data_IF_637658198739
#
_entry.id   IF_637658198739
#
_cell.length_a   1.000
_cell.length_b   1.000
_cell.length_c   1.000
_cell.angle_alpha   90.00
_cell.angle_beta   90.00
_cell.angle_gamma   90.00
#
_symmetry.space_group_name_H-M   'P 1'
#
loop_
_entity.id
_entity.type
_entity.pdbx_description
1 polymer ?
#
# COMPACT_ATOMS: atom_id res chain seq x y z
N UNK A 1 -26.94 9.71 -10.06
CA UNK A 1 -27.90 8.95 -10.28
C UNK A 1 -26.90 8.14 -8.60
N UNK A 2 -27.76 7.84 -7.74
CA UNK A 2 -27.24 7.57 -6.39
C UNK A 2 -26.74 5.95 -6.22
N UNK A 3 -24.94 5.69 -5.85
CA UNK A 3 -24.87 4.93 -5.87
C UNK A 3 -25.00 3.61 -4.97
N UNK A 4 -25.96 2.62 -5.06
CA UNK A 4 -26.42 1.61 -4.81
C UNK A 4 -25.36 0.94 -4.13
N UNK A 5 -24.75 1.21 -2.78
CA UNK A 5 -24.02 -0.03 -2.20
C UNK A 5 -24.74 -0.95 -1.55
N UNK A 6 -24.59 -2.10 -1.63
CA UNK A 6 -25.42 -3.33 -1.17
C UNK A 6 -25.52 -2.57 0.40
N UNK A 7 -26.68 -2.86 0.88
CA UNK A 7 -27.10 -2.67 2.35
C UNK A 7 -25.80 -3.23 2.97
N UNK A 8 -25.77 -2.62 3.78
CA UNK A 8 -24.48 -3.02 5.36
C UNK A 8 -25.06 -4.54 5.39
N UNK A 9 -24.07 -5.72 5.25
CA UNK A 9 -24.55 -6.76 5.64
C UNK A 9 -24.05 -6.78 7.65
N UNK A 10 -25.41 -7.05 8.06
CA UNK A 10 -26.12 -7.86 9.61
C UNK A 10 -24.70 -7.47 10.26
N UNK A 11 -24.38 -6.63 11.58
CA UNK A 11 -23.77 -6.51 12.33
C UNK A 11 -23.59 -8.11 12.21
N UNK A 12 -22.35 -8.74 12.18
CA UNK A 12 -22.10 -10.24 12.60
C UNK A 12 -22.61 -10.07 14.40
N UNK A 13 -23.30 -10.99 14.78
CA UNK A 13 -23.68 -10.99 16.37
C UNK A 13 -21.94 -11.33 16.77
N UNK A 14 -22.13 -10.55 17.63
CA UNK A 14 -20.83 -10.17 18.98
C UNK A 14 -20.59 -12.06 19.12
N UNK A 15 -19.78 -12.50 19.03
CA UNK A 15 -19.98 -13.87 19.84
C UNK A 15 -19.47 -13.51 21.60
N UNK A 16 -21.06 -14.43 21.85
CA UNK A 16 -20.56 -14.34 23.65
C UNK A 16 -18.83 -14.73 24.42
N UNK A 17 -18.98 -14.02 25.88
CA UNK A 17 -17.50 -14.02 26.19
C UNK A 17 -16.94 -15.53 26.22
N UNK A 18 -18.31 -16.40 26.07
CA UNK A 18 -17.64 -17.88 26.77
C UNK A 18 -17.44 -18.53 24.83
N UNK A 19 -17.81 -17.98 23.85
CA UNK A 19 -17.44 -18.20 22.85
C UNK A 19 -15.93 -17.62 22.55
N UNK A 20 -15.89 -16.21 22.76
CA UNK A 20 -14.46 -15.59 22.84
C UNK A 20 -13.13 -16.19 23.94
N UNK A 21 -13.40 -16.72 24.91
CA UNK A 21 -12.81 -17.74 25.94
C UNK A 21 -12.38 -18.72 24.94
N UNK A 22 -13.46 -19.53 24.45
CA UNK A 22 -12.99 -20.90 23.78
C UNK A 22 -12.10 -20.34 22.78
N UNK A 23 -12.54 -19.45 22.29
CA UNK A 23 -11.22 -18.89 20.71
C UNK A 23 -9.82 -18.85 21.58
N UNK A 24 -9.69 -18.41 22.28
CA UNK A 24 -8.51 -18.03 22.95
C UNK A 24 -7.92 -19.18 23.59
N UNK A 25 -8.88 -20.10 24.25
CA UNK A 25 -8.31 -21.70 24.39
C UNK A 25 -7.39 -22.21 23.52
N UNK A 26 -8.37 -22.44 22.66
CA UNK A 26 -7.14 -22.74 21.08
C UNK A 26 -6.14 -22.37 20.37
N UNK A 27 -5.88 -21.48 21.52
CA UNK A 27 -4.24 -21.05 21.32
C UNK A 27 -3.29 -21.19 21.94
N UNK A 28 -3.63 -21.96 23.27
CA UNK A 28 -2.74 -22.81 24.67
C UNK A 28 -2.13 -23.83 23.88
N UNK A 29 -0.51 -23.63 23.61
CA UNK A 29 0.07 -24.77 23.54
C UNK A 29 0.16 -25.75 25.19
N UNK A 30 -0.48 -27.34 25.29
CA UNK A 30 -0.22 -27.96 26.37
C UNK A 30 1.20 -28.37 26.64
N UNK A 31 0.71 -28.02 28.37
CA UNK A 31 -0.18 -27.91 29.06
C UNK A 31 -0.49 -26.90 29.13
N UNK A 32 0.07 -25.58 28.83
CA UNK A 32 -0.47 -24.30 29.23
C UNK A 32 -1.70 -24.33 29.83
N UNK A 33 -2.49 -22.85 30.42
CA UNK A 33 -3.47 -22.45 30.83
C UNK A 33 -3.70 -21.08 30.43
N UNK A 34 -4.79 -20.41 30.32
CA UNK A 34 -4.85 -19.05 29.74
C UNK A 34 -4.69 -17.79 30.88
N UNK A 35 -3.58 -17.02 30.89
CA UNK A 35 -3.52 -16.30 31.70
C UNK A 35 -4.63 -15.40 32.07
N UNK A 36 -4.59 -15.06 33.78
CA UNK A 36 -5.78 -13.94 33.98
C UNK A 36 -5.71 -12.86 33.56
N UNK A 37 -4.61 -12.40 33.27
CA UNK A 37 -4.40 -11.03 32.25
C UNK A 37 -5.28 -11.09 31.17
N UNK A 38 -4.96 -11.94 30.20
CA UNK A 38 -5.08 -12.18 28.78
C UNK A 38 -7.01 -12.81 29.13
N UNK A 39 -7.40 -13.22 30.15
CA UNK A 39 -9.03 -13.46 30.37
C UNK A 39 -9.74 -12.24 30.55
N UNK A 40 -9.05 -10.86 31.49
CA UNK A 40 -9.43 -10.40 31.54
C UNK A 40 -9.94 -9.30 30.29
N UNK A 41 -8.37 -9.26 29.39
CA UNK A 41 -8.60 -8.55 28.16
C UNK A 41 -9.81 -9.07 27.33
N UNK A 42 -9.82 -9.75 27.47
CA UNK A 42 -11.11 -11.15 26.21
C UNK A 42 -12.40 -10.26 26.97
N UNK A 43 -12.90 -9.94 28.36
CA UNK A 43 -13.84 -9.92 28.80
C UNK A 43 -14.12 -8.17 28.75
N UNK A 44 -13.16 -7.15 29.11
CA UNK A 44 -13.24 -5.96 28.65
C UNK A 44 -13.63 -5.67 27.30
N UNK A 45 -12.89 -6.39 26.33
CA UNK A 45 -13.79 -6.14 24.56
C UNK A 45 -14.87 -6.49 24.35
N UNK A 46 -14.89 -7.92 25.07
CA UNK A 46 -16.32 -8.41 24.41
C UNK A 46 -17.03 -7.63 25.65
N UNK A 47 -17.20 -7.12 26.45
CA UNK A 47 -18.26 -6.71 27.29
C UNK A 47 -18.52 -5.13 26.59
N UNK A 48 -18.19 -4.08 26.11
CA UNK A 48 -17.61 -3.37 25.01
C UNK A 48 -17.95 -3.23 23.83
N UNK A 49 -18.29 -4.66 23.11
CA UNK A 49 -18.49 -4.54 21.99
C UNK A 49 -17.35 -4.33 20.63
N UNK A 50 -16.43 -4.55 21.15
CA UNK A 50 -14.95 -4.18 20.24
C UNK A 50 -14.49 -5.61 19.55
N UNK A 51 -14.58 -5.25 18.49
CA UNK A 51 -13.77 -6.30 17.69
C UNK A 51 -12.39 -6.45 17.98
N UNK A 52 -11.92 -7.93 18.06
CA UNK A 52 -10.76 -8.15 18.44
C UNK A 52 -10.18 -9.41 18.15
N UNK A 53 -9.31 -9.70 17.44
CA UNK A 53 -8.17 -10.99 17.00
C UNK A 53 -7.12 -11.02 18.18
N UNK A 54 -6.88 -12.37 19.05
CA UNK A 54 -5.68 -13.11 19.93
C UNK A 54 -4.42 -13.62 19.14
N UNK A 55 -3.33 -12.82 19.08
CA UNK A 55 -2.63 -13.85 18.66
C UNK A 55 -1.49 -14.40 19.64
N UNK A 56 -0.83 -15.74 19.26
CA UNK A 56 0.33 -15.84 20.46
C UNK A 56 1.41 -15.74 19.95
N UNK A 57 2.35 -15.12 20.32
CA UNK A 57 3.81 -14.50 20.03
C UNK A 57 5.06 -14.64 20.82
N UNK A 58 6.09 -15.08 20.69
CA UNK A 58 7.38 -15.09 21.54
C UNK A 58 7.04 -13.75 22.42
N UNK A 59 8.03 -13.99 23.23
CA UNK A 59 7.79 -12.80 24.48
C UNK A 59 8.28 -12.17 24.18
N UNK A 60 7.76 -10.82 24.06
CA UNK A 60 8.39 -9.37 23.82
C UNK A 60 8.36 -8.32 24.48
N UNK A 61 9.25 -7.43 24.83
CA UNK A 61 9.39 -6.38 25.79
C UNK A 61 9.30 -4.89 25.38
N UNK A 62 10.10 -4.87 24.19
CA UNK A 62 10.12 -3.33 23.47
C UNK A 62 8.70 -3.24 21.85
N UNK A 63 8.24 -2.36 21.70
CA UNK A 63 7.52 -1.60 20.60
C UNK A 63 8.22 -2.48 19.13
N UNK A 64 9.45 -2.08 19.14
CA UNK A 64 10.15 -2.66 18.20
C UNK A 64 10.73 -4.75 18.05
N UNK A 65 10.49 -4.82 19.42
CA UNK A 65 10.42 -6.71 19.27
C UNK A 65 8.88 -7.01 19.09
N UNK A 66 7.87 -6.47 19.50
CA UNK A 66 6.33 -6.64 19.23
C UNK A 66 6.54 -6.51 17.74
N UNK A 67 6.68 -5.54 17.52
CA UNK A 67 6.42 -5.08 15.74
C UNK A 67 7.10 -6.57 15.09
N UNK A 68 8.11 -6.93 15.21
CA UNK A 68 8.75 -7.97 14.96
C UNK A 68 8.69 -9.21 14.69
N UNK A 69 7.71 -9.20 15.96
CA UNK A 69 7.00 -10.52 16.63
C UNK A 69 5.70 -11.00 16.53
N UNK A 70 5.21 -9.96 16.58
CA UNK A 70 3.65 -9.94 16.11
C UNK A 70 3.26 -10.88 15.20
N UNK A 71 2.01 -11.48 14.82
CA UNK A 71 1.20 -12.15 13.67
C UNK A 71 0.46 -11.68 12.98
N UNK A 72 0.68 -11.41 11.87
CA UNK A 72 -0.81 -11.28 11.24
C UNK A 72 -0.77 -12.01 10.21
N UNK A 73 -1.61 -12.04 9.63
CA UNK A 73 -2.10 -13.12 7.77
C UNK A 73 -0.72 -14.20 7.42
N UNK A 74 -0.44 -14.59 8.33
CA UNK A 74 0.14 -15.61 8.29
C UNK A 74 1.54 -15.47 8.46
N UNK A 75 1.73 -14.12 8.13
CA UNK A 75 3.30 -13.67 8.53
C UNK A 75 3.55 -12.99 9.95
N UNK A 76 4.82 -13.42 9.85
CA UNK A 76 5.27 -12.59 11.38
C UNK A 76 6.41 -11.31 11.27
N UNK A 77 6.03 -10.55 12.32
CA UNK A 77 6.70 -8.89 11.73
C UNK A 77 5.28 -8.16 10.74
N UNK A 78 4.70 -6.98 11.89
CA UNK A 78 3.58 -5.76 11.61
C UNK A 78 4.57 -4.23 11.18
N UNK A 79 3.84 -3.83 10.59
CA UNK A 79 4.07 -2.39 10.58
C UNK A 79 4.30 -1.66 11.95
N UNK A 80 5.41 -0.91 12.07
CA UNK A 80 5.44 -0.38 13.31
C UNK A 80 4.53 0.48 13.80
N UNK A 81 3.67 1.27 12.97
CA UNK A 81 2.41 2.07 12.95
C UNK A 81 0.95 1.33 13.48
N UNK A 82 1.49 -0.36 13.50
CA UNK A 82 0.55 -0.83 13.53
C UNK A 82 0.61 -1.13 14.93
N UNK A 83 1.45 -1.18 15.83
CA UNK A 83 1.98 -1.46 17.20
C UNK A 83 1.46 -0.40 18.33
N UNK A 84 0.71 -0.49 19.28
CA UNK A 84 -0.17 0.42 20.05
C UNK A 84 0.99 0.52 21.17
N UNK A 85 1.54 1.93 21.46
CA UNK A 85 2.27 2.63 22.26
C UNK A 85 1.59 2.67 23.39
N UNK A 86 1.82 2.42 24.94
CA UNK A 86 1.23 2.69 25.61
C UNK A 86 2.37 3.23 26.76
N UNK A 87 2.40 4.72 27.59
CA UNK A 87 2.96 5.41 28.28
C UNK A 87 2.21 5.41 29.24
N UNK A 88 3.15 5.41 30.69
CA UNK A 88 2.26 5.40 31.99
C UNK A 88 3.02 6.18 32.98
N UNK A 89 2.25 7.28 33.81
CA UNK A 89 3.05 8.58 34.14
C UNK A 89 2.15 9.05 35.08
N UNK A 90 2.12 9.93 36.21
CA UNK A 90 1.90 10.84 37.14
C UNK A 90 1.99 11.80 37.20
N UNK A 91 0.75 12.90 37.39
CA UNK A 91 0.36 14.61 37.06
C UNK A 91 0.36 14.56 38.16
N UNK A 92 -0.20 16.44 38.07
CA UNK A 92 -0.93 16.96 38.99
C UNK A 92 -1.39 17.77 38.44
N UNK A 93 -2.92 17.75 38.44
CA UNK A 93 -4.09 18.41 38.01
C UNK A 93 -4.37 19.99 38.97
N UNK A 94 -4.95 20.46 38.15
CA UNK A 94 -5.55 21.67 38.60
C UNK A 94 -5.86 22.29 39.62
N UNK A 95 -6.41 21.26 40.64
CA UNK A 95 -6.80 21.29 41.95
C UNK A 95 -5.24 21.02 42.96
N UNK A 96 -4.62 20.35 42.46
CA UNK A 96 -2.95 20.23 42.90
C UNK A 96 -3.36 18.57 43.71
N UNK A 97 -3.78 18.01 43.16
CA UNK A 97 -4.47 16.55 43.21
C UNK A 97 -3.09 15.52 42.18
N UNK A 98 -2.85 14.46 43.35
CA UNK A 98 -1.62 13.87 42.02
C UNK A 98 -2.94 12.45 41.89
N UNK A 99 -2.66 12.92 40.54
CA UNK A 99 -3.46 11.78 39.68
C UNK A 99 -2.91 10.75 38.43
N UNK A 100 -2.71 9.62 38.01
CA UNK A 100 -2.12 9.08 36.86
C UNK A 100 -2.84 9.27 35.60
N UNK A 101 -2.00 8.73 34.53
CA UNK A 101 -2.15 8.48 32.97
C UNK A 101 -1.62 7.82 32.62
N UNK A 102 -2.64 7.57 31.35
CA UNK A 102 -2.15 6.70 30.31
C UNK A 102 -2.02 7.33 29.07
N UNK A 103 -0.71 7.38 28.93
CA UNK A 103 -0.99 8.31 27.41
C UNK A 103 -0.48 6.79 25.91
N UNK A 104 -1.28 7.30 25.00
CA UNK A 104 -1.33 6.06 24.13
C UNK A 104 -0.85 6.63 22.73
N UNK A 105 -0.36 5.99 21.86
CA UNK A 105 0.16 6.49 20.27
C UNK A 105 0.23 4.81 19.59
N UNK A 106 1.07 5.50 18.64
CA UNK A 106 1.26 4.41 17.28
C UNK A 106 2.46 3.86 17.92
N UNK A 107 3.02 3.12 17.49
CA UNK A 107 4.84 2.52 17.67
C UNK A 107 5.67 3.19 16.99
N UNK A 108 5.44 4.01 15.87
CA UNK A 108 5.95 4.84 15.09
C UNK A 108 5.94 6.30 15.43
N UNK A 109 6.04 6.48 16.42
CA UNK A 109 5.92 7.26 16.91
C UNK A 109 6.46 7.90 18.18
N UNK A 110 6.73 8.86 18.72
CA UNK A 110 7.41 9.26 19.95
C UNK A 110 6.34 10.41 20.87
N UNK A 111 6.33 9.75 21.70
CA UNK A 111 5.58 10.27 22.73
C UNK A 111 6.15 11.90 23.37
N UNK A 112 5.42 12.77 22.97
CA UNK A 112 5.60 14.13 23.34
C UNK A 112 5.14 15.08 24.35
N UNK A 113 5.84 14.67 25.66
CA UNK A 113 5.35 15.04 27.45
C UNK A 113 4.83 16.30 27.77
N UNK A 114 4.92 17.54 27.12
CA UNK A 114 4.73 18.53 26.62
C UNK A 114 3.39 18.74 26.06
N UNK A 115 2.90 18.37 25.18
CA UNK A 115 1.79 17.90 24.44
C UNK A 115 1.01 17.44 25.17
N UNK A 116 1.17 15.77 26.34
CA UNK A 116 0.54 15.44 26.94
C UNK A 116 0.07 16.37 28.27
N UNK A 117 0.75 16.79 28.52
CA UNK A 117 0.77 17.80 30.00
C UNK A 117 -0.69 19.01 29.52
N UNK A 118 0.23 19.57 28.20
CA UNK A 118 -1.36 20.47 28.09
C UNK A 118 -2.66 19.45 27.71
N UNK A 119 -3.01 18.77 27.74
CA UNK A 119 -4.23 17.90 27.24
C UNK A 119 -4.68 17.77 28.64
N UNK A 120 -3.89 17.60 29.58
CA UNK A 120 -4.55 17.33 31.14
C UNK A 120 -4.62 18.74 31.91
N UNK A 121 -4.81 20.25 30.97
CA UNK A 121 -4.10 20.86 31.89
C UNK A 121 -3.16 20.78 32.85
N UNK A 122 -2.09 20.68 32.91
CA UNK A 122 -1.19 20.03 33.80
C UNK A 122 -0.14 20.91 33.48
N UNK A 123 0.89 21.56 34.77
CA UNK A 123 2.17 22.38 34.03
C UNK A 123 3.30 21.24 34.02
N UNK A 124 3.53 19.88 34.60
CA UNK A 124 4.15 19.07 34.16
C UNK A 124 3.65 17.52 34.57
N UNK A 125 4.20 16.65 33.36
CA UNK A 125 4.36 14.84 33.77
C UNK A 125 5.43 14.33 34.67
N UNK A 126 5.07 13.67 35.45
CA UNK A 126 6.88 12.82 36.14
C UNK A 126 7.07 12.68 34.93
N UNK A 127 8.32 12.36 34.48
CA UNK A 127 8.95 10.90 33.81
C UNK A 127 9.04 9.38 34.24
N UNK A 128 8.76 8.64 33.36
CA UNK A 128 8.01 7.01 33.25
C UNK A 128 8.21 6.84 35.16
N UNK A 129 7.43 5.83 35.42
CA UNK A 129 7.05 5.74 36.72
C UNK A 129 8.11 4.99 37.04
N UNK A 130 8.84 4.73 38.48
CA UNK A 130 10.26 3.79 38.17
C UNK A 130 9.30 2.09 38.46
N UNK A 131 10.01 1.21 37.82
CA UNK A 131 9.70 -0.19 37.95
C UNK A 131 9.19 -0.74 38.93
N UNK A 132 9.78 -0.48 40.01
CA UNK A 132 9.50 -0.64 41.84
C UNK A 132 8.25 -0.31 42.21
N UNK A 133 7.32 0.81 41.41
CA UNK A 133 6.26 1.63 41.77
C UNK A 133 5.73 1.12 40.90
N UNK A 134 5.40 0.74 39.83
CA UNK A 134 4.78 -0.09 38.22
C UNK A 134 4.31 -1.14 39.16
N UNK A 135 6.00 -2.25 39.40
CA UNK A 135 5.39 -3.22 40.07
C UNK A 135 4.48 -3.27 41.42
N UNK A 136 4.79 -2.16 42.40
CA UNK A 136 3.47 -2.10 43.38
C UNK A 136 1.95 -1.80 42.77
N UNK A 137 2.14 -1.62 41.60
CA UNK A 137 0.53 -1.17 41.25
C UNK A 137 -0.08 -2.38 40.53
N UNK A 138 0.99 -3.73 40.53
CA UNK A 138 0.93 -4.94 39.75
C UNK A 138 1.16 -4.93 38.24
N UNK A 139 2.22 -4.25 37.78
CA UNK A 139 2.18 -3.82 36.46
C UNK A 139 3.81 -3.91 35.71
N UNK A 140 3.88 -4.16 35.00
CA UNK A 140 5.50 -4.42 33.95
C UNK A 140 5.15 -3.19 32.94
N UNK A 141 6.61 -2.93 32.61
CA UNK A 141 6.85 -2.12 31.35
C UNK A 141 6.77 -3.62 30.31
N UNK A 142 5.95 -2.79 28.93
CA UNK A 142 5.73 -3.64 28.22
C UNK A 142 4.03 -4.97 28.24
N UNK A 143 3.69 -4.54 29.42
CA UNK A 143 2.58 -5.15 30.13
C UNK A 143 1.45 -3.96 29.89
N UNK A 144 1.79 -2.88 30.03
CA UNK A 144 1.14 -1.04 29.99
C UNK A 144 0.24 -1.08 28.71
N UNK A 145 -0.49 -1.59 28.85
CA UNK A 145 -1.78 -1.61 27.96
C UNK A 145 -3.18 -1.00 28.21
N UNK A 146 -3.95 -0.40 27.28
CA UNK A 146 -5.00 0.02 27.31
C UNK A 146 -6.34 -0.45 28.40
N UNK A 147 -5.98 -1.80 28.41
CA UNK A 147 -6.78 -2.76 28.98
C UNK A 147 -6.39 -2.89 30.74
N UNK A 148 -5.26 -2.35 31.44
CA UNK A 148 -4.89 -2.47 32.41
C UNK A 148 -5.33 -1.66 33.26
N UNK A 149 -6.08 -2.24 34.62
CA UNK A 149 -6.93 -2.07 35.51
C UNK A 149 -8.72 -1.78 34.65
N UNK A 150 -8.67 -3.38 34.38
CA UNK A 150 -10.11 -3.38 33.97
C UNK A 150 -11.21 -3.62 35.22
N UNK A 151 -11.56 -2.71 35.44
CA UNK A 151 -12.36 -2.00 36.66
C UNK A 151 -13.64 -2.98 37.04
N UNK A 152 -13.33 -3.63 38.18
CA UNK A 152 -13.94 -4.13 38.92
C UNK A 152 -14.04 -4.18 39.89
N UNK A 153 -14.74 -3.30 40.57
CA UNK A 153 -14.73 -3.05 42.07
C UNK A 153 -13.75 -3.81 43.33
N UNK A 154 -12.55 -4.26 43.81
CA UNK A 154 -12.51 -5.39 44.88
C UNK A 154 -10.94 -5.95 44.55
N UNK A 155 -9.83 -5.42 43.34
CA UNK A 155 -8.86 -6.36 42.87
C UNK A 155 -8.17 -5.09 42.24
N UNK A 156 -7.94 -3.87 42.57
CA UNK A 156 -6.48 -2.67 42.71
C UNK A 156 -6.47 -2.74 43.82
N UNK A 157 -5.31 -1.67 44.02
CA UNK A 157 -4.53 -1.39 44.72
C UNK A 157 -5.38 0.03 45.56
N UNK A 158 -5.59 -0.03 46.64
CA UNK A 158 -6.17 0.89 47.61
C UNK A 158 -5.83 2.23 46.35
N UNK A 159 -4.97 2.47 46.02
CA UNK A 159 -4.49 3.67 45.89
C UNK A 159 -4.77 4.10 44.17
N UNK A 160 -5.64 2.97 43.26
CA UNK A 160 -6.02 3.43 42.38
C UNK A 160 -7.18 3.52 42.30
N UNK A 161 -7.92 2.95 43.36
CA UNK A 161 -9.59 3.02 43.44
C UNK A 161 -10.12 4.36 44.20
N UNK A 162 -9.04 5.36 44.48
CA UNK A 162 -8.78 6.56 44.89
C UNK A 162 -8.92 7.43 43.59
N UNK A 163 -8.25 7.46 42.78
CA UNK A 163 -7.38 7.84 41.97
C UNK A 163 -7.65 7.44 40.40
N UNK A 164 -9.06 7.54 39.56
CA UNK A 164 -8.28 7.19 38.13
C UNK A 164 -7.51 7.44 37.25
N UNK A 165 -7.10 6.23 36.90
CA UNK A 165 -6.09 6.60 36.19
C UNK A 165 -7.19 7.10 34.52
N UNK A 166 -6.60 8.34 34.23
CA UNK A 166 -7.05 8.77 33.10
C UNK A 166 -5.83 8.28 32.06
N UNK A 167 -7.09 8.14 30.62
CA UNK A 167 -6.42 8.01 29.47
C UNK A 167 -6.44 8.73 28.51
N UNK A 168 -5.53 9.12 27.77
CA UNK A 168 -5.26 10.15 26.97
C UNK A 168 -4.51 9.43 25.37
N UNK A 169 -5.42 8.99 24.34
CA UNK A 169 -5.17 8.92 23.37
C UNK A 169 -4.59 9.92 22.10
N UNK A 170 -3.88 9.45 21.32
CA UNK A 170 -3.11 10.11 20.48
C UNK A 170 -4.43 10.28 19.09
N UNK A 171 -4.33 11.88 18.37
CA UNK A 171 -5.16 12.07 17.65
C UNK A 171 -5.40 11.33 16.04
N UNK A 172 -4.30 10.72 15.69
CA UNK A 172 -3.77 9.97 14.61
C UNK A 172 -4.65 8.53 15.00
N UNK A 173 -4.77 7.87 16.50
CA UNK A 173 -5.53 6.72 16.49
C UNK A 173 -6.43 6.73 15.97
N UNK A 174 -7.10 7.26 15.85
CA UNK A 174 -8.55 7.78 15.47
C UNK A 174 -8.70 7.47 14.07
N UNK A 175 -7.82 7.60 13.17
CA UNK A 175 -7.73 7.52 12.07
C UNK A 175 -6.88 5.69 11.50
N UNK A 176 -7.81 5.42 10.71
CA UNK A 176 -7.35 3.87 9.87
C UNK A 176 -6.69 3.71 9.29
N UNK A 177 -5.53 3.71 9.93
CA UNK A 177 -4.24 3.65 8.75
C UNK A 177 -3.66 1.95 8.34
N UNK A 178 -3.29 1.93 7.04
CA UNK A 178 -3.25 0.80 6.42
C UNK A 178 -3.86 -0.11 6.34
N UNK A 179 -4.62 -1.51 6.16
CA UNK A 179 -5.21 -2.40 5.97
C UNK A 179 -4.60 -3.23 7.40
N UNK A 180 -5.68 -3.80 7.72
CA UNK A 180 -7.29 -3.29 8.12
C UNK A 180 -7.11 -2.25 9.02
N UNK A 181 -6.34 -1.37 9.11
CA UNK A 181 -6.53 -0.24 10.32
C UNK A 181 -6.36 -0.37 11.62
N UNK A 182 -6.11 -1.28 11.70
CA UNK A 182 -5.68 -1.77 12.99
C UNK A 182 -4.90 -1.96 13.95
N UNK A 183 -4.74 -1.79 15.17
CA UNK A 183 -3.71 -1.67 15.86
C UNK A 183 -3.31 -2.99 16.75
N UNK A 184 -2.09 -3.64 17.39
CA UNK A 184 -2.00 -4.50 18.02
C UNK A 184 -1.30 -3.95 19.57
N UNK A 185 -1.41 -4.60 20.60
CA UNK A 185 -0.53 -4.48 21.79
C UNK A 185 -0.68 -5.88 22.44
N UNK A 186 0.10 -6.08 23.46
CA UNK A 186 0.29 -7.07 24.69
C UNK A 186 -0.65 -7.47 25.55
N UNK A 187 -1.67 -8.55 25.03
CA UNK A 187 -2.68 -8.76 25.94
C UNK A 187 -3.00 -9.13 27.38
N UNK A 188 -1.87 -8.26 27.90
CA UNK A 188 -1.41 -8.70 29.20
C UNK A 188 -0.71 -9.28 29.93
N UNK A 189 0.08 -10.46 28.93
CA UNK A 189 0.73 -11.00 29.11
C UNK A 189 1.96 -10.87 27.89
N UNK A 190 2.88 -11.56 28.15
CA UNK A 190 4.14 -11.10 27.05
C UNK A 190 4.49 -12.27 26.09
N UNK A 191 3.56 -12.83 25.75
CA UNK A 191 3.19 -14.09 25.25
C UNK A 191 2.04 -13.98 24.11
N UNK A 192 1.15 -13.05 24.78
CA UNK A 192 -0.10 -12.90 23.63
C UNK A 192 -0.06 -11.61 23.66
N UNK A 193 -0.75 -11.64 22.05
CA UNK A 193 -0.92 -10.19 21.44
C UNK A 193 -2.76 -9.83 21.29
N UNK A 194 -2.98 -8.73 21.29
CA UNK A 194 -4.26 -7.97 20.65
C UNK A 194 -4.24 -7.57 19.84
N UNK A 195 -5.06 -7.43 18.87
CA UNK A 195 -5.50 -7.12 17.58
C UNK A 195 -6.32 -6.55 17.80
N UNK A 196 -7.00 -4.98 17.53
CA UNK A 196 -8.29 -4.35 17.72
C UNK A 196 -8.25 -2.88 17.18
N UNK A 197 -9.23 -2.09 16.84
CA UNK A 197 -9.96 -0.62 16.44
C UNK A 197 -9.34 -0.04 17.60
N UNK A 198 -8.13 0.75 17.46
CA UNK A 198 -8.18 1.93 18.88
C UNK A 198 -9.02 2.92 18.37
N UNK A 199 -10.10 3.30 17.63
CA UNK A 199 -11.40 4.24 17.51
C UNK A 199 -12.48 3.91 18.11
N UNK A 200 -12.39 2.64 17.89
CA UNK A 200 -13.44 1.83 18.74
C UNK A 200 -13.17 1.73 20.51
N UNK A 201 -12.33 1.62 20.87
CA UNK A 201 -11.46 1.46 22.28
C UNK A 201 -11.74 2.86 22.76
N UNK A 202 -11.40 3.46 22.00
CA UNK A 202 -10.82 4.94 22.79
C UNK A 202 -12.87 5.46 22.65
N UNK A 203 -13.71 5.25 22.25
CA UNK A 203 -15.13 5.49 22.60
C UNK A 203 -15.71 4.61 23.47
N UNK A 204 -15.06 3.68 23.91
CA UNK A 204 -15.57 2.84 25.02
C UNK A 204 -15.17 2.85 26.24
N UNK A 205 -13.98 3.87 26.53
CA UNK A 205 -13.37 3.91 27.91
C UNK A 205 -13.82 5.25 28.27
N UNK A 206 -14.56 4.73 29.41
CA UNK A 206 -14.90 6.30 30.12
C UNK A 206 -13.93 7.34 30.03
N UNK A 207 -13.76 8.77 30.16
CA UNK A 207 -13.16 9.47 30.31
C UNK A 207 -12.03 10.06 29.38
N UNK A 208 -12.17 9.26 28.72
CA UNK A 208 -10.81 8.94 27.65
C UNK A 208 -10.51 10.33 26.87
N UNK A 209 -9.53 10.82 26.34
CA UNK A 209 -9.46 12.37 26.05
C UNK A 209 -8.99 12.16 24.98
N UNK A 210 -8.75 12.80 24.01
CA UNK A 210 -8.45 12.84 22.45
C UNK A 210 -7.53 13.79 22.23
N UNK A 211 -6.59 13.69 22.07
CA UNK A 211 -5.46 15.05 22.09
C UNK A 211 -4.26 14.70 20.51
N UNK A 212 -3.57 15.39 20.23
CA UNK A 212 -2.31 15.11 19.53
C UNK A 212 -1.56 15.48 20.95
N UNK A 213 -0.39 14.04 21.17
CA UNK A 213 0.47 13.89 21.94
C UNK A 213 1.53 13.47 21.28
N UNK A 214 1.73 13.02 20.51
CA UNK A 214 2.85 12.39 19.83
C UNK A 214 3.55 12.74 18.32
N UNK A 215 4.45 12.53 17.87
CA UNK A 215 5.31 13.26 16.96
C UNK A 215 5.97 12.18 15.71
N UNK A 216 5.90 12.40 14.58
CA UNK A 216 7.01 11.33 14.13
C UNK A 216 8.19 10.99 14.76
N UNK A 217 8.64 9.68 14.74
CA UNK A 217 9.61 9.23 14.92
C UNK A 217 10.64 9.41 13.63
N UNK A 218 11.94 10.42 13.85
CA UNK A 218 12.69 10.30 12.49
C UNK A 218 13.61 8.75 12.16
N UNK A 219 13.71 8.88 13.44
CA UNK A 219 14.21 7.30 13.47
C UNK A 219 13.54 5.53 12.91
N UNK A 220 12.82 5.80 13.13
CA UNK A 220 11.61 4.78 12.32
C UNK A 220 11.09 4.79 10.56
N UNK A 221 10.99 5.71 10.85
CA UNK A 221 10.05 6.44 9.12
C UNK A 221 10.72 5.38 8.06
N UNK A 222 11.97 5.09 7.44
CA UNK A 222 12.35 4.16 7.06
C UNK A 222 12.47 2.47 7.07
N UNK A 223 12.06 2.07 8.39
CA UNK A 223 12.59 0.71 8.46
C UNK A 223 11.17 0.02 8.24
N UNK A 224 9.65 0.49 8.48
CA UNK A 224 8.74 -0.50 8.80
C UNK A 224 7.99 -1.00 7.28
N UNK A 225 7.68 -2.21 7.67
CA UNK A 225 7.06 -3.11 6.98
C UNK A 225 5.64 -2.21 6.31
N UNK A 226 5.47 -2.62 4.95
CA UNK A 226 4.49 -2.02 4.41
C UNK A 226 4.28 -1.18 3.95
N UNK A 227 2.91 -0.27 3.47
CA UNK A 227 3.09 1.83 3.39
C UNK A 227 1.61 1.84 4.25
N UNK A 228 2.19 3.00 4.73
CA UNK A 228 1.44 3.91 5.75
C UNK A 228 -0.17 4.21 5.06
N UNK A 229 0.06 5.18 3.92
CA UNK A 229 -0.51 6.03 2.91
C UNK A 229 -0.61 4.97 1.86
N UNK A 230 -1.21 3.60 1.46
CA UNK A 230 -1.48 3.08 0.08
C UNK A 230 -2.45 4.07 -0.93
N UNK A 231 -1.32 4.60 -1.83
CA UNK A 231 -2.19 5.23 -3.06
C UNK A 231 -2.92 4.04 -4.06
N UNK A 232 -4.13 4.60 -4.85
CA UNK A 232 -4.36 3.84 -5.77
C UNK A 232 -4.24 3.76 -6.93
N UNK A 233 -4.09 2.92 -8.06
CA UNK A 233 -3.60 3.40 -9.23
C UNK A 233 -5.07 2.88 -10.02
N UNK A 234 -5.20 3.96 -11.25
CA UNK A 234 -5.98 3.75 -12.52
C UNK A 234 -5.11 3.03 -13.21
N UNK A 235 -5.87 1.80 -14.10
CA UNK A 235 -5.15 1.27 -15.48
C UNK A 235 -6.27 1.50 -16.35
N UNK A 236 -6.09 2.64 -17.41
CA UNK A 236 -7.50 2.18 -18.88
C UNK A 236 -6.32 0.89 -19.49
N UNK A 237 -6.90 0.31 -20.00
CA UNK A 237 -6.88 -0.95 -21.30
C UNK A 237 -7.55 -0.94 -22.20
N UNK A 238 -7.20 -1.83 -23.05
CA UNK A 238 -8.27 -2.47 -24.24
C UNK A 238 -7.73 -2.66 -25.89
N UNK A 239 -6.02 -2.16 -25.78
CA UNK A 239 -5.57 -2.45 -27.03
C UNK A 239 -4.35 -2.92 -26.74
N UNK A 240 -4.31 -4.42 -26.54
CA UNK A 240 -5.85 -5.33 -25.97
C UNK A 240 -5.90 -5.20 -24.68
N UNK A 241 -6.81 -5.83 -23.72
CA UNK A 241 -7.35 -6.00 -22.54
C UNK A 241 -5.91 -6.91 -21.75
N UNK A 242 -5.36 -7.62 -22.33
CA UNK A 242 -4.22 -8.65 -21.84
C UNK A 242 -2.96 -7.77 -21.24
N UNK A 243 -2.94 -6.34 -22.38
CA UNK A 243 -1.91 -5.05 -21.59
C UNK A 243 -1.75 -4.19 -20.59
N UNK A 244 -2.92 -4.38 -20.01
CA UNK A 244 -3.62 -3.76 -18.52
C UNK A 244 -3.36 -4.98 -17.43
N UNK A 245 -3.32 -6.41 -17.93
CA UNK A 245 -3.35 -7.74 -17.31
C UNK A 245 -1.79 -7.46 -17.06
N UNK A 246 -1.05 -7.67 -17.91
CA UNK A 246 0.08 -7.82 -17.71
C UNK A 246 0.94 -6.43 -16.55
N UNK A 247 0.52 -5.26 -17.05
CA UNK A 247 0.56 -4.24 -16.24
C UNK A 247 0.46 -4.26 -15.20
N UNK A 248 -0.45 -4.56 -14.42
CA UNK A 248 -1.03 -5.12 -13.06
C UNK A 248 -0.22 -6.04 -12.40
N UNK A 249 -0.13 -7.25 -13.25
CA UNK A 249 0.85 -8.31 -12.80
C UNK A 249 2.52 -8.05 -12.61
N UNK A 250 2.86 -6.92 -13.35
CA UNK A 250 4.39 -6.46 -13.39
C UNK A 250 4.54 -5.65 -12.18
N UNK A 251 3.56 -4.37 -12.02
CA UNK A 251 3.42 -3.48 -11.05
C UNK A 251 3.62 -4.22 -9.58
N UNK A 252 2.65 -5.43 -9.22
CA UNK A 252 2.67 -6.37 -7.89
C UNK A 252 4.19 -6.59 -7.45
N UNK A 253 4.77 -7.08 -9.06
CA UNK A 253 6.30 -7.94 -8.99
C UNK A 253 7.09 -6.94 -8.32
N UNK A 254 6.85 -5.69 -9.25
CA UNK A 254 7.99 -4.43 -8.44
C UNK A 254 7.77 -4.14 -7.61
N UNK A 255 6.35 -3.94 -6.87
CA UNK A 255 6.27 -3.52 -5.15
C UNK A 255 7.04 -4.51 -4.56
N UNK A 256 6.70 -6.21 -5.04
CA UNK A 256 7.14 -7.04 -4.07
C UNK A 256 8.42 -6.76 -3.99
N UNK A 257 9.27 -6.84 -5.46
CA UNK A 257 10.52 -6.59 -5.23
C UNK A 257 11.34 -5.48 -4.78
N UNK A 258 10.61 -4.26 -4.48
CA UNK A 258 11.27 -3.00 -4.45
C UNK A 258 10.97 -3.33 -2.82
N UNK A 259 10.07 -3.22 -1.72
CA UNK A 259 9.89 -3.73 -0.75
C UNK A 259 10.65 -5.01 -0.01
N UNK A 260 10.75 -5.86 -0.71
CA UNK A 260 11.95 -6.70 -0.33
C UNK A 260 11.15 -7.95 1.01
N UNK A 261 11.71 -7.64 1.84
CA UNK A 261 11.93 -8.21 3.29
C UNK A 261 10.37 -7.65 4.03
N UNK A 262 10.46 -6.13 3.38
CA UNK A 262 9.30 -5.26 4.07
C UNK A 262 8.27 -5.58 3.27
N UNK A 263 7.74 -6.45 2.40
CA UNK A 263 6.51 -6.93 2.07
C UNK A 263 5.14 -7.68 2.72
N UNK A 264 4.58 -7.15 3.28
CA UNK A 264 3.96 -7.56 4.18
C UNK A 264 2.30 -8.44 3.68
N UNK A 265 2.59 -9.00 1.94
CA UNK A 265 1.92 -9.73 0.97
C UNK A 265 0.52 -8.91 0.40
N UNK A 266 -0.28 -8.93 0.59
CA UNK A 266 -1.20 -8.71 0.24
C UNK A 266 -2.42 -7.27 0.50
N UNK A 267 -1.45 -6.94 2.23
CA UNK A 267 -1.80 -5.84 2.50
C UNK A 267 -0.81 -4.55 1.80
N UNK A 268 0.77 -4.96 1.31
CA UNK A 268 1.22 -4.29 0.57
C UNK A 268 0.87 -3.50 -0.96
N UNK A 269 -0.21 -4.56 -1.69
CA UNK A 269 0.04 -4.43 -3.17
C UNK A 269 -1.33 -2.66 -2.96
N UNK A 270 -0.80 -2.68 -4.20
CA UNK A 270 -1.56 -1.08 -4.43
C UNK A 270 -3.44 -1.49 -4.87
N UNK A 271 -4.23 -0.49 -4.10
CA UNK A 271 -5.78 -0.74 -4.44
C UNK A 271 -5.81 -0.44 -6.00
N UNK A 272 -6.18 -1.38 -6.91
CA UNK A 272 -6.08 -0.81 -8.29
C UNK A 272 -7.40 -0.87 -8.77
N UNK A 273 -7.89 0.19 -9.94
CA UNK A 273 -9.04 0.09 -10.27
C UNK A 273 -8.74 0.62 -12.27
N UNK A 274 -9.58 -1.27 -12.53
CA UNK A 274 -9.19 -0.88 -14.23
C UNK A 274 -10.24 -1.01 -15.13
N UNK A 275 -10.59 0.03 -16.24
CA UNK A 275 -10.85 0.13 -17.11
C UNK A 275 -10.46 0.03 -18.67
N UNK A 276 -11.42 -1.76 -18.86
CA UNK A 276 -10.96 -1.97 -20.14
C UNK A 276 -12.00 -2.12 -20.64
N UNK A 277 -11.48 -0.99 -22.28
CA UNK A 277 -12.25 -0.59 -23.55
C UNK A 277 -11.68 -1.14 -24.43
N UNK A 278 -12.79 -1.77 -25.71
CA UNK A 278 -12.19 -2.14 -26.70
C UNK A 278 -12.19 -1.32 -27.68
N UNK A 279 -13.08 -0.08 -28.01
CA UNK A 279 -12.64 1.13 -28.26
C UNK A 279 -11.30 1.70 -28.66
N UNK A 280 -10.42 1.27 -27.49
CA UNK A 280 -9.06 1.29 -27.60
C UNK A 280 -8.38 1.26 -28.98
N UNK A 281 -8.85 -0.15 -28.98
CA UNK A 281 -8.49 -1.24 -30.60
C UNK A 281 -8.39 -0.49 -31.43
N UNK A 282 -9.21 0.55 -32.00
CA UNK A 282 -9.04 1.85 -32.89
C UNK A 282 -8.08 2.60 -32.98
N UNK A 283 -7.14 2.27 -31.92
CA UNK A 283 -5.64 3.09 -32.10
C UNK A 283 -4.96 2.32 -33.15
N UNK A 284 -5.33 1.77 -33.41
CA UNK A 284 -4.32 1.10 -34.59
C UNK A 284 -4.61 1.55 -35.75
N UNK A 285 -5.77 2.78 -36.22
CA UNK A 285 -6.00 3.13 -37.13
C UNK A 285 -5.99 4.48 -37.13
N UNK A 286 -5.17 5.46 -36.01
CA UNK A 286 -4.87 6.35 -35.82
C UNK A 286 -5.32 7.51 -36.66
N UNK A 287 -4.97 7.51 -37.52
CA UNK A 287 -5.07 8.21 -38.92
C UNK A 287 -7.04 8.57 -39.21
N UNK A 288 -7.89 7.23 -39.30
CA UNK A 288 -9.15 7.46 -39.61
C UNK A 288 -9.79 7.68 -38.12
N UNK A 289 -9.38 7.06 -36.97
CA UNK A 289 -9.90 7.28 -35.65
C UNK A 289 -9.35 7.50 -35.00
N UNK A 290 -8.59 8.93 -34.39
CA UNK A 290 -8.28 9.40 -33.42
C UNK A 290 -9.58 10.14 -32.73
N UNK A 291 -10.34 10.63 -33.39
CA UNK A 291 -11.34 11.29 -32.48
C UNK A 291 -12.27 10.29 -31.99
N UNK A 292 -12.58 9.41 -32.32
CA UNK A 292 -13.59 8.29 -31.63
C UNK A 292 -12.71 7.17 -30.77
N UNK A 293 -11.01 7.28 -30.81
CA UNK A 293 -10.16 6.58 -29.83
C UNK A 293 -10.06 7.75 -28.51
N UNK A 294 -10.28 9.33 -29.03
CA UNK A 294 -10.28 10.04 -27.97
C UNK A 294 -11.05 10.15 -27.06
N UNK A 295 -12.61 9.82 -27.82
CA UNK A 295 -13.49 10.17 -26.76
C UNK A 295 -13.72 9.12 -25.97
N UNK A 296 -13.34 7.61 -26.48
CA UNK A 296 -13.56 6.62 -25.55
C UNK A 296 -12.32 6.43 -24.73
N UNK A 297 -11.10 7.05 -24.85
CA UNK A 297 -10.35 6.98 -23.74
C UNK A 297 -10.62 8.25 -22.84
N UNK A 298 -11.18 9.68 -23.53
CA UNK A 298 -11.75 10.58 -22.14
C UNK A 298 -12.83 9.90 -21.24
N UNK A 299 -13.76 8.95 -21.95
CA UNK A 299 -14.83 8.74 -20.82
C UNK A 299 -14.11 7.79 -19.94
N UNK A 300 -13.06 6.51 -20.37
CA UNK A 300 -12.92 5.88 -19.51
C UNK A 300 -11.71 6.84 -18.05
N UNK A 301 -11.26 7.77 -18.86
CA UNK A 301 -10.02 8.91 -18.04
C UNK A 301 -11.46 9.23 -16.64
N UNK A 302 -12.67 9.85 -17.24
CA UNK A 302 -13.39 10.27 -16.24
C UNK A 302 -14.49 9.63 -15.64
N UNK A 303 -14.29 8.19 -15.82
CA UNK A 303 -14.75 7.09 -14.96
C UNK A 303 -13.99 6.36 -13.89
N UNK A 304 -12.52 6.37 -13.99
CA UNK A 304 -11.80 5.96 -12.94
C UNK A 304 -11.07 7.32 -12.17
N UNK A 305 -11.07 8.11 -12.83
CA UNK A 305 -11.50 9.42 -11.39
C UNK A 305 -12.42 9.47 -10.69
N UNK A 306 -13.74 9.07 -11.02
CA UNK A 306 -14.66 8.84 -10.26
C UNK A 306 -14.20 7.63 -9.00
N UNK A 307 -13.43 7.01 -9.68
CA UNK A 307 -13.20 5.96 -8.40
C UNK A 307 -12.29 6.71 -7.87
N UNK A 308 -11.62 7.78 -7.65
CA UNK A 308 -11.24 8.46 -6.70
C UNK A 308 -9.24 7.63 -6.74
N UNK A 309 -8.87 7.02 -7.71
CA UNK A 309 -7.81 6.96 -8.33
C UNK A 309 -6.47 8.21 -7.94
N UNK A 310 -5.05 8.18 -7.83
CA UNK A 310 -4.69 8.46 -7.28
C UNK A 310 -3.11 8.64 -8.69
N UNK A 311 -2.84 7.49 -9.15
CA UNK A 311 -1.85 7.68 -10.29
C UNK A 311 -2.95 6.96 -11.59
N UNK A 312 -2.54 7.43 -12.69
CA UNK A 312 -3.27 7.14 -13.70
C UNK A 312 -2.39 6.54 -14.86
N UNK A 313 -2.33 5.23 -15.11
CA UNK A 313 -1.44 4.34 -16.48
C UNK A 313 -2.56 3.91 -17.11
N UNK A 314 -1.73 4.38 -18.95
CA UNK A 314 -2.63 4.17 -20.32
C UNK A 314 -1.85 2.69 -20.48
N UNK A 315 -2.41 1.79 -20.80
CA UNK A 315 -1.61 0.24 -20.68
C UNK A 315 -1.88 0.25 -22.37
N UNK A 316 -0.87 1.03 -23.25
CA UNK A 316 -0.74 0.61 -24.46
C UNK A 316 0.23 1.84 -25.25
N UNK A 317 0.61 1.58 -26.26
CA UNK A 317 1.75 2.47 -26.42
C UNK A 317 1.13 3.68 -27.40
N UNK A 318 0.66 3.04 -28.12
CA UNK A 318 -0.49 3.97 -29.36
C UNK A 318 -1.04 5.05 -28.97
N UNK A 319 -1.75 5.22 -27.99
CA UNK A 319 -2.58 5.90 -27.04
C UNK A 319 -1.90 6.89 -26.42
N UNK A 320 -0.89 6.69 -26.11
CA UNK A 320 -0.02 7.33 -25.48
C UNK A 320 0.41 9.03 -26.17
N UNK A 321 0.10 8.99 -27.54
CA UNK A 321 -0.33 10.22 -28.05
C UNK A 321 -0.70 11.09 -27.86
N UNK A 322 -2.41 10.93 -26.96
CA UNK A 322 -2.75 11.41 -26.14
C UNK A 322 -2.38 12.01 -24.66
N UNK A 323 -0.99 11.93 -24.46
CA UNK A 323 -0.72 12.22 -23.14
C UNK A 323 -0.68 13.90 -22.91
N UNK A 324 -0.73 14.78 -23.52
CA UNK A 324 -1.05 16.23 -23.67
C UNK A 324 -2.60 16.21 -23.09
N UNK A 325 -3.75 15.81 -23.90
CA UNK A 325 -4.79 15.82 -23.50
C UNK A 325 -5.17 14.97 -22.41
N UNK A 326 -4.42 13.72 -21.75
CA UNK A 326 -4.90 13.03 -20.77
C UNK A 326 -4.25 13.89 -19.27
N UNK A 327 -3.27 14.70 -19.49
CA UNK A 327 -2.46 15.47 -18.56
C UNK A 327 -3.33 16.91 -18.17
N UNK A 328 -3.78 17.35 -18.91
CA UNK A 328 -4.94 18.14 -18.58
C UNK A 328 -6.43 17.96 -17.83
N UNK A 329 -6.86 16.10 -18.42
CA UNK A 329 -8.28 15.99 -17.63
C UNK A 329 -7.39 15.53 -16.18
N UNK A 330 -6.39 15.17 -16.44
CA UNK A 330 -5.86 14.37 -14.77
C UNK A 330 -5.69 15.68 -14.01
N UNK A 331 -4.88 16.90 -14.06
CA UNK A 331 -4.78 17.75 -13.80
C UNK A 331 -6.20 18.18 -12.86
N UNK A 332 -7.24 18.44 -13.54
CA UNK A 332 -8.55 18.77 -13.09
C UNK A 332 -9.12 18.28 -12.07
N UNK A 333 -8.82 16.47 -12.13
CA UNK A 333 -9.37 15.69 -11.26
C UNK A 333 -7.80 15.40 -10.08
N UNK A 334 -6.92 16.44 -10.24
CA UNK A 334 -6.23 15.99 -9.24
C UNK A 334 -5.23 14.61 -9.02
N UNK A 335 -5.35 13.93 -10.23
CA UNK A 335 -4.66 12.65 -10.71
C UNK A 335 -3.75 12.89 -11.06
N UNK A 336 -2.50 11.68 -11.12
CA UNK A 336 -1.10 12.22 -11.44
C UNK A 336 -1.47 11.30 -12.89
N UNK A 337 -1.05 11.85 -14.06
CA UNK A 337 -0.72 10.88 -15.50
C UNK A 337 0.58 10.59 -15.10
N UNK A 338 0.90 9.06 -15.51
CA UNK A 338 2.23 8.57 -15.37
C UNK A 338 2.35 7.98 -17.05
N UNK A 339 3.11 8.66 -17.61
CA UNK A 339 3.32 8.75 -18.84
C UNK A 339 4.41 7.70 -19.11
N UNK A 340 4.25 6.78 -20.04
CA UNK A 340 5.21 5.16 -20.72
C UNK A 340 6.41 6.02 -21.43
N UNK A 341 6.21 6.62 -22.21
CA UNK A 341 7.48 7.40 -23.25
C UNK A 341 8.24 8.23 -22.31
N UNK A 342 7.88 8.71 -21.07
CA UNK A 342 8.36 9.18 -20.03
C UNK A 342 9.40 8.46 -19.05
N UNK A 343 8.70 7.18 -19.32
CA UNK A 343 9.60 6.51 -18.26
C UNK A 343 10.46 5.57 -18.83
N UNK A 344 10.21 5.34 -20.24
CA UNK A 344 11.30 5.02 -20.65
C UNK A 344 12.18 5.60 -21.12
N UNK A 345 12.35 6.65 -21.42
CA UNK A 345 13.33 7.69 -21.94
C UNK A 345 14.16 8.30 -19.97
N UNK A 346 13.62 8.01 -19.30
CA UNK A 346 13.89 7.87 -18.18
C UNK A 346 15.17 7.10 -17.71
N UNK A 347 14.60 5.70 -17.92
CA UNK A 347 15.44 4.48 -17.80
C UNK A 347 16.64 3.93 -18.77
N UNK A 348 16.49 4.76 -19.90
CA UNK A 348 17.51 5.15 -21.02
C UNK A 348 18.51 5.86 -20.46
N UNK A 349 18.07 7.13 -20.28
CA UNK A 349 19.18 7.94 -19.61
C UNK A 349 19.88 7.43 -18.04
N UNK A 350 19.22 6.77 -17.73
CA UNK A 350 19.92 6.02 -15.96
C UNK A 350 21.05 4.96 -16.56
N UNK A 351 20.31 3.92 -17.48
CA UNK A 351 21.69 3.19 -18.09
C UNK A 351 22.34 3.73 -19.12
N UNK A 352 22.39 4.94 -19.07
CA UNK A 352 23.50 4.70 -20.22
C UNK A 352 23.25 4.77 -21.76
N UNK A 353 21.95 4.67 -22.23
CA UNK A 353 21.46 3.85 -23.38
C UNK A 353 21.45 5.22 -24.42
N UNK A 354 22.95 5.48 -25.34
CA UNK A 354 22.67 6.90 -26.31
C UNK A 354 22.08 6.28 -27.58
N UNK A 355 22.13 5.34 -28.08
CA UNK A 355 21.53 4.44 -29.10
C UNK A 355 20.55 3.49 -29.23
N UNK A 356 19.52 3.60 -30.09
CA UNK A 356 18.20 2.40 -29.52
C UNK A 356 17.65 2.49 -30.86
N UNK A 357 17.23 1.03 -31.22
CA UNK A 357 16.06 0.93 -32.20
C UNK A 357 14.53 1.19 -31.30
N UNK A 358 13.74 1.18 -32.02
CA UNK A 358 12.12 1.62 -31.59
C UNK A 358 10.99 0.92 -32.27
N UNK A 359 11.32 -0.29 -31.71
CA UNK A 359 10.71 -1.55 -32.72
C UNK A 359 8.97 -1.39 -32.54
N UNK A 360 8.42 -0.45 -33.18
CA UNK A 360 6.83 -0.35 -32.76
C UNK A 360 6.00 -0.34 -34.37
N UNK A 361 4.90 -0.18 -34.64
CA UNK A 361 4.50 0.17 -35.57
C UNK A 361 4.41 1.58 -35.87
N UNK A 362 3.67 2.45 -37.15
CA UNK A 362 3.98 3.68 -37.64
C UNK A 362 3.94 4.27 -36.76
N UNK A 363 2.39 4.56 -36.39
CA UNK A 363 1.85 5.40 -35.20
C UNK A 363 3.01 5.71 -33.60
N UNK A 364 3.59 4.76 -33.20
CA UNK A 364 4.83 4.92 -32.39
C UNK A 364 6.46 4.98 -32.47
N UNK A 365 6.35 4.63 -33.71
CA UNK A 365 8.07 4.49 -34.29
C UNK A 365 8.43 5.37 -35.28
N UNK A 366 7.29 6.08 -35.83
CA UNK A 366 7.70 6.85 -36.98
C UNK A 366 7.53 7.96 -36.37
N UNK A 367 8.59 9.25 -36.55
CA UNK A 367 9.04 10.48 -36.04
C UNK A 367 8.06 11.55 -36.94
N UNK A 368 7.61 11.24 -38.30
CA UNK A 368 7.58 12.01 -39.29
C UNK A 368 6.00 12.68 -38.56
N UNK A 369 5.10 11.86 -38.79
CA UNK A 369 3.70 11.87 -38.72
C UNK A 369 3.03 12.47 -37.63
N UNK A 370 4.05 12.84 -36.29
CA UNK A 370 3.60 13.40 -35.73
C UNK A 370 3.03 13.08 -34.68
N UNK A 371 2.59 11.58 -34.79
CA UNK A 371 1.74 10.96 -33.76
C UNK A 371 2.41 10.21 -32.91
N UNK A 372 4.30 9.74 -32.85
CA UNK A 372 4.81 9.46 -31.89
C UNK A 372 5.00 9.84 -30.47
N UNK A 373 4.47 9.07 -29.25
CA UNK A 373 4.31 9.87 -27.76
C UNK A 373 6.08 9.78 -27.62
N UNK A 374 6.85 8.98 -28.01
CA UNK A 374 8.18 9.17 -27.68
C UNK A 374 9.07 9.95 -28.39
N UNK A 375 8.85 10.66 -29.31
CA UNK A 375 9.62 11.85 -30.06
C UNK A 375 10.27 12.80 -28.78
N UNK A 376 8.95 13.36 -28.33
CA UNK A 376 9.80 14.77 -27.25
C UNK A 376 10.62 14.10 -26.17
N UNK A 377 10.70 12.31 -25.82
CA UNK A 377 10.75 12.25 -24.01
C UNK A 377 12.48 11.40 -24.89
N UNK A 378 12.31 11.03 -26.43
CA UNK A 378 13.28 10.46 -26.62
C UNK A 378 14.60 11.61 -26.82
N UNK A 379 14.60 13.04 -27.01
CA UNK A 379 15.24 14.07 -27.39
C UNK A 379 16.41 13.59 -26.80
N UNK A 380 17.79 13.98 -27.40
CA UNK A 380 18.72 13.46 -27.13
C UNK A 380 19.54 12.28 -27.22
N UNK A 381 18.57 10.90 -27.51
CA UNK A 381 18.86 9.73 -27.72
C UNK A 381 18.92 9.40 -29.32
N UNK A 382 20.05 8.80 -29.97
CA UNK A 382 19.91 8.14 -31.04
C UNK A 382 18.55 7.12 -31.40
N UNK A 383 17.60 7.91 -32.06
CA UNK A 383 16.75 6.23 -32.40
C UNK A 383 17.00 5.80 -33.75
N UNK A 384 17.36 4.99 -34.00
CA UNK A 384 17.03 4.07 -35.30
C UNK A 384 15.83 3.80 -35.08
N UNK A 385 14.96 4.02 -36.46
CA UNK A 385 13.10 3.80 -37.02
C UNK A 385 13.07 2.71 -37.85
N UNK A 386 12.24 1.64 -37.66
CA UNK A 386 12.19 0.68 -38.51
C UNK A 386 11.39 1.40 -39.92
N UNK A 387 12.13 0.77 -41.12
CA UNK A 387 11.78 0.86 -42.25
C UNK A 387 10.08 0.35 -42.86
N UNK A 388 10.02 0.87 -43.77
CA UNK A 388 8.91 0.51 -44.12
C UNK A 388 7.61 -0.79 -44.09
N UNK A 389 8.99 -2.11 -44.20
CA UNK A 389 9.04 -3.26 -44.38
C UNK A 389 8.89 -3.43 -43.10
N UNK A 390 9.70 -3.21 -42.35
CA UNK A 390 9.94 -3.42 -40.54
C UNK A 390 8.54 -2.94 -40.02
N UNK A 391 7.93 -1.90 -40.72
CA UNK A 391 6.83 -1.31 -40.00
C UNK A 391 5.64 -2.00 -39.93
N UNK A 392 5.74 -2.46 -41.51
CA UNK A 392 4.28 -3.43 -41.90
C UNK A 392 4.42 -5.22 -41.63
N UNK A 393 5.76 -5.11 -41.23
CA UNK A 393 5.89 -7.08 -40.49
C UNK A 393 5.57 -6.96 -38.96
N UNK A 394 5.64 -5.42 -38.47
CA UNK A 394 5.74 -5.72 -36.97
C UNK A 394 3.94 -5.42 -36.72
N UNK A 395 3.54 -4.69 -37.72
CA UNK A 395 2.21 -4.68 -37.44
C UNK A 395 1.35 -5.87 -37.37
N UNK A 396 1.61 -6.55 -38.80
CA UNK A 396 1.00 -7.62 -38.89
C UNK A 396 0.87 -8.83 -37.86
N UNK A 397 2.55 -8.50 -37.07
CA UNK A 397 2.62 -9.49 -35.94
C UNK A 397 1.58 -9.15 -34.44
N UNK A 398 1.68 -7.67 -34.41
CA UNK A 398 1.05 -7.21 -33.40
C UNK A 398 -0.57 -7.48 -33.99
N UNK A 399 -1.00 -7.56 -34.83
CA UNK A 399 -2.47 -8.12 -35.13
C UNK A 399 -2.66 -9.52 -35.15
N UNK A 400 -1.89 -10.27 -35.37
CA UNK A 400 -1.72 -11.52 -35.17
C UNK A 400 -1.84 -12.04 -34.09
N UNK A 401 -1.00 -11.40 -32.58
CA UNK A 401 -1.01 -11.59 -31.27
C UNK A 401 -2.09 -10.69 -30.25
N UNK A 402 -2.79 -9.79 -31.60
CA UNK A 402 -4.20 -9.66 -30.29
C UNK A 402 -4.70 -10.95 -30.48
N UNK A 403 -5.11 -11.58 -31.96
CA UNK A 403 -6.32 -12.42 -32.54
C UNK A 403 -6.51 -13.62 -31.91
N UNK A 404 -4.71 -13.99 -32.08
CA UNK A 404 -4.27 -15.40 -31.36
C UNK A 404 -3.47 -15.96 -29.62
N UNK A 405 -3.45 -14.41 -29.28
CA UNK A 405 -2.47 -14.79 -28.29
C UNK A 405 -0.91 -14.33 -28.43
N UNK A 406 -0.08 -14.48 -27.31
CA UNK A 406 1.14 -14.63 -27.61
C UNK A 406 1.77 -16.36 -28.02
N UNK A 407 1.69 -16.45 -28.89
CA UNK A 407 2.67 -17.76 -29.32
C UNK A 407 4.20 -18.10 -29.70
N UNK A 408 4.61 -19.37 -29.27
CA UNK A 408 6.19 -19.62 -29.61
C UNK A 408 6.24 -19.26 -31.38
N UNK A 409 5.55 -19.50 -32.06
CA UNK A 409 5.63 -19.21 -33.65
C UNK A 409 5.58 -17.17 -33.50
N UNK A 410 4.98 -16.48 -32.93
CA UNK A 410 4.90 -15.06 -32.71
C UNK A 410 6.21 -14.84 -32.39
N UNK A 411 6.49 -15.26 -31.10
CA UNK A 411 8.61 -14.84 -30.33
C UNK A 411 9.32 -15.09 -31.17
N UNK A 412 9.03 -16.65 -32.28
CA UNK A 412 10.25 -16.51 -33.65
C UNK A 412 10.44 -15.83 -34.69
N UNK A 413 8.71 -15.41 -35.05
CA UNK A 413 8.54 -14.13 -35.77
C UNK A 413 9.44 -12.88 -35.93
N UNK A 414 8.98 -12.54 -34.47
CA UNK A 414 9.58 -11.63 -33.97
C UNK A 414 10.92 -11.08 -33.96
N UNK A 415 11.47 -12.36 -33.45
CA UNK A 415 13.22 -12.32 -33.81
C UNK A 415 13.64 -12.71 -35.07
N UNK A 416 13.11 -13.28 -36.39
CA UNK A 416 12.84 -12.57 -37.51
C UNK A 416 13.35 -11.51 -38.36
N UNK A 417 11.81 -10.74 -37.75
CA UNK A 417 12.01 -9.06 -38.06
C UNK A 417 13.08 -8.66 -37.10
N UNK A 418 13.73 -8.75 -36.10
CA UNK A 418 14.94 -8.19 -35.61
C UNK A 418 15.87 -8.09 -36.23
N UNK A 419 15.95 -9.39 -36.56
CA UNK A 419 17.58 -10.18 -37.02
C UNK A 419 17.76 -9.25 -38.54
N UNK A 420 16.61 -9.02 -39.14
CA UNK A 420 16.40 -8.66 -40.65
C UNK A 420 16.31 -7.09 -40.56
N UNK A 421 15.84 -6.66 -39.96
CA UNK A 421 15.12 -5.32 -40.49
C UNK A 421 16.02 -4.15 -39.00
N UNK A 422 16.59 -5.27 -38.28
CA UNK A 422 16.84 -3.95 -36.93
C UNK A 422 18.49 -4.05 -36.98
N UNK A 423 18.81 -2.64 -36.73
CA UNK A 423 20.47 -2.85 -37.02
C UNK A 423 21.34 -2.62 -35.55
N UNK A 424 20.30 -2.22 -35.06
CA UNK A 424 20.87 -1.82 -33.07
C UNK A 424 20.67 -2.91 -32.41
N UNK A 425 21.95 -3.20 -31.61
CA UNK A 425 22.09 -3.97 -30.57
C UNK A 425 20.80 -3.50 -29.39
N UNK A 426 20.39 -2.82 -29.24
CA UNK A 426 19.59 -2.20 -28.04
C UNK A 426 18.03 -2.04 -28.48
N UNK A 427 17.22 -2.75 -28.67
CA UNK A 427 15.71 -2.42 -28.86
C UNK A 427 14.69 -2.31 -28.08
N UNK A 428 14.59 -1.24 -27.89
CA UNK A 428 12.90 -1.07 -27.59
C UNK A 428 11.64 -1.64 -27.97
N UNK A 429 11.26 -2.54 -27.20
CA UNK A 429 10.26 -3.09 -27.70
C UNK A 429 8.61 -2.78 -28.27
N UNK A 430 8.47 -1.22 -28.38
CA UNK A 430 7.55 -0.36 -28.35
C UNK A 430 6.29 -0.73 -28.70
N UNK A 431 5.84 -1.95 -28.28
CA UNK A 431 4.27 -2.37 -28.55
C UNK A 431 3.86 -3.62 -27.46
N UNK A 432 3.04 -3.24 -26.99
CA UNK A 432 1.88 -4.23 -25.26
C UNK A 432 2.08 -5.35 -25.86
N UNK A 433 1.99 -6.00 -27.52
CA UNK A 433 1.94 -7.22 -27.99
C UNK A 433 3.36 -7.59 -28.04
N UNK A 434 4.18 -7.34 -28.03
CA UNK A 434 5.55 -7.56 -28.23
C UNK A 434 6.30 -8.13 -26.80
N UNK A 435 5.69 -6.87 -25.65
CA UNK A 435 5.90 -7.36 -24.46
C UNK A 435 4.99 -9.04 -23.83
N UNK A 436 4.05 -8.97 -24.46
CA UNK A 436 3.15 -10.32 -24.29
C UNK A 436 4.14 -11.29 -24.46
N UNK A 437 4.79 -11.39 -25.99
CA UNK A 437 5.40 -12.56 -26.80
C UNK A 437 6.45 -12.76 -25.84
N UNK A 438 7.35 -11.77 -25.37
CA UNK A 438 8.59 -11.67 -24.53
C UNK A 438 8.78 -12.10 -23.17
N UNK A 439 7.27 -12.13 -22.72
CA UNK A 439 6.94 -12.16 -20.82
C UNK A 439 6.39 -13.64 -20.35
N UNK A 440 6.34 -14.31 -22.03
CA UNK A 440 5.95 -16.16 -21.65
C UNK A 440 7.17 -16.78 -21.95
N UNK A 441 8.13 -16.52 -22.70
CA UNK A 441 9.29 -16.91 -22.69
C UNK A 441 10.68 -16.17 -23.13
N UNK A 442 11.80 -16.23 -22.26
CA UNK A 442 12.67 -15.49 -22.18
C UNK A 442 13.57 -15.87 -23.64
N UNK A 443 13.36 -14.66 -24.72
CA UNK A 443 14.34 -14.80 -25.81
C UNK A 443 15.23 -14.72 -25.95
N UNK A 444 15.93 -15.82 -26.70
CA UNK A 444 17.45 -15.82 -26.98
C UNK A 444 17.42 -15.14 -28.42
N UNK A 445 18.24 -14.02 -27.72
CA UNK A 445 18.89 -12.78 -29.03
C UNK A 445 20.10 -12.42 -28.57
N UNK A 446 20.63 -12.11 -29.49
CA UNK A 446 21.95 -11.50 -29.62
C UNK A 446 21.66 -10.14 -29.39
N UNK A 447 20.90 -9.18 -29.24
CA UNK A 447 20.46 -7.80 -29.15
C UNK A 447 19.29 -7.71 -27.77
N UNK A 448 20.00 -6.64 -27.00
CA UNK A 448 19.26 -6.42 -25.58
C UNK A 448 18.17 -6.11 -26.09
N UNK A 449 17.57 -6.65 -25.38
CA UNK A 449 15.79 -6.22 -25.63
C UNK A 449 15.29 -5.56 -24.56
N UNK A 450 14.17 -4.50 -24.44
CA UNK A 450 14.19 -3.21 -23.49
C UNK A 450 12.93 -3.71 -23.40
N UNK A 451 12.03 -4.28 -22.59
CA UNK A 451 11.09 -4.10 -22.46
C UNK A 451 9.82 -2.57 -21.93
N UNK A 452 8.98 -1.73 -22.80
CA UNK A 452 8.80 -0.69 -21.83
C UNK A 452 7.43 -1.28 -21.06
N UNK A 453 6.64 -1.94 -20.91
CA UNK A 453 6.30 -2.52 -19.75
C UNK A 453 6.56 -3.05 -18.22
N UNK A 454 7.67 -3.29 -18.45
CA UNK A 454 8.35 -3.92 -17.24
C UNK A 454 9.31 -2.02 -16.72
N UNK A 455 9.22 -1.68 -17.41
CA UNK A 455 10.05 -0.38 -16.89
C UNK A 455 8.74 0.22 -16.48
N UNK A 456 7.53 0.44 -17.49
CA UNK A 456 6.18 1.48 -16.79
C UNK A 456 5.84 0.70 -15.23
N UNK A 457 5.97 -0.37 -15.01
CA UNK A 457 5.66 -1.09 -14.04
C UNK A 457 6.88 -0.35 -12.72
N UNK A 458 7.82 -0.69 -12.99
CA UNK A 458 8.66 -0.27 -12.14
C UNK A 458 7.97 1.02 -11.83
N UNK A 459 8.04 2.29 -12.91
CA UNK A 459 7.95 3.71 -12.43
C UNK A 459 6.65 3.43 -11.39
N UNK A 460 5.75 2.85 -11.97
CA UNK A 460 4.21 2.81 -10.95
C UNK A 460 4.21 2.21 -9.45
N UNK A 461 5.03 1.28 -10.01
CA UNK A 461 5.62 0.88 -7.95
C UNK A 461 6.25 1.67 -7.13
N UNK A 462 7.34 2.59 -8.08
CA UNK A 462 7.93 3.45 -7.72
C UNK A 462 6.91 4.45 -6.64
N UNK A 463 6.29 4.96 -7.74
CA UNK A 463 5.39 6.07 -7.80
C UNK A 463 4.15 6.24 -6.02
N UNK A 464 3.72 4.86 -6.75
CA UNK A 464 3.01 4.24 -5.23
C UNK A 464 3.18 3.88 -4.29
N UNK A 465 5.02 3.88 -3.80
CA UNK A 465 5.67 3.35 -2.71
C UNK A 465 6.15 4.67 -2.20
N UNK A 466 6.04 5.67 -3.06
CA UNK A 466 6.34 6.98 -2.67
C UNK A 466 7.93 7.38 -3.30
N UNK A 467 8.61 6.23 -3.84
CA UNK A 467 10.15 6.20 -4.39
C UNK A 467 10.52 7.39 -5.61
N UNK A 468 11.72 8.04 -5.80
CA UNK A 468 12.23 8.28 -6.84
C UNK A 468 12.01 7.13 -8.24
N UNK A 469 11.67 8.03 -9.46
CA UNK A 469 11.88 7.30 -11.10
C UNK A 469 12.72 7.44 -11.40
#
# INVERSE_FOLDING_TARGET
>A
MKSRWLPARRRSKVASLAEELRRAEKLLYPPEALPEPVRRTVTFLTERDIWFQLNRNHPVRSCRDAASRRRRLGHEGIPLWDEFKSFFGRFINASGKSQFVVGHCRGDRILNLTLLARSLNAQTISERLPADDLQRLGLEYGLINPFVGSFQPGNLDPLIEQSPILQVFDSELMSRIGVPGTVMTNAGDLTWAVEFFADELARTVDQAIIAEIAEPDPEEAPRIPGLRNPKSIGIITGNAPDSGIILWTKVNDWVRQLLGRNSAGDVSMPPVVVHSIPEMGLSMELDRREEFVWKALREAILAVSRAGVKFLAVADNTTQYFAPEIRILCGETGIEFVSLPEAVAAFLRREGHSKIALAGIRWVADFEQNYSAYREPLRGIEVERPGEEALQALSDLAYQVKREGATEAGLNRLRDILRQYVKSDVVVLALTELSLLVDRQRMKSTKTLIDPMNIYAEALARRYLGLAV
#
